data_IF_071162217156
#
_entry.id   IF_071162217156
#
_cell.length_a   1.000
_cell.length_b   1.000
_cell.length_c   1.000
_cell.angle_alpha   90.00
_cell.angle_beta   90.00
_cell.angle_gamma   90.00
#
_symmetry.space_group_name_H-M   'P 1'
#
loop_
_entity.id
_entity.type
_entity.pdbx_description
1 polymer ?
#
# COMPACT_ATOMS: atom_id res chain seq x y z
N UNK A 1 22.41 -25.56 -3.32
CA UNK A 1 21.90 -24.63 -1.72
C UNK A 1 21.83 -23.47 -2.60
N UNK A 2 20.50 -22.49 -2.34
CA UNK A 2 20.23 -20.89 -2.78
C UNK A 2 21.01 -20.64 -1.85
N UNK A 3 22.72 -19.60 -1.79
CA UNK A 3 22.62 -18.29 -0.62
C UNK A 3 22.17 -18.03 -0.17
N UNK A 4 21.29 -18.20 1.15
CA UNK A 4 20.38 -17.14 1.68
C UNK A 4 20.98 -15.81 1.40
N UNK A 5 20.25 -14.69 1.26
CA UNK A 5 20.39 -13.63 1.12
C UNK A 5 20.22 -12.93 1.96
N UNK A 6 21.50 -12.57 3.23
CA UNK A 6 21.41 -11.66 4.98
C UNK A 6 21.14 -9.93 4.62
N UNK A 7 20.62 -9.41 5.08
CA UNK A 7 20.56 -7.79 5.40
C UNK A 7 22.13 -7.67 5.45
N UNK A 8 22.77 -8.06 5.87
CA UNK A 8 23.93 -7.75 6.14
C UNK A 8 25.44 -7.50 4.98
N UNK A 9 24.54 -8.67 3.73
CA UNK A 9 24.86 -8.84 2.37
C UNK A 9 25.55 -7.48 2.08
N UNK A 10 26.74 -7.44 1.25
CA UNK A 10 26.74 -6.47 -0.32
C UNK A 10 26.18 -6.61 -1.50
N UNK A 11 24.96 -5.53 -1.84
CA UNK A 11 24.29 -5.72 -2.20
C UNK A 11 24.37 -5.04 -4.44
N UNK A 12 24.97 -5.99 -5.03
CA UNK A 12 24.79 -5.76 -5.98
C UNK A 12 23.17 -5.41 -6.52
N UNK A 13 23.27 -5.11 -8.36
CA UNK A 13 22.10 -4.89 -8.90
C UNK A 13 21.61 -6.52 -8.72
N UNK A 14 21.78 -7.28 -9.19
CA UNK A 14 21.62 -8.68 -9.01
C UNK A 14 20.53 -9.14 -8.04
N UNK A 15 21.51 -9.10 -6.61
CA UNK A 15 21.17 -9.12 -5.66
C UNK A 15 20.12 -8.64 -4.67
N UNK A 16 20.03 -7.16 -5.57
CA UNK A 16 19.27 -6.30 -4.83
C UNK A 16 17.70 -6.79 -5.47
N UNK A 17 17.65 -6.56 -6.71
CA UNK A 17 16.70 -7.22 -7.53
C UNK A 17 16.10 -8.58 -6.95
N UNK A 18 16.94 -9.80 -6.79
CA UNK A 18 16.49 -10.64 -6.15
C UNK A 18 16.03 -10.80 -4.63
N UNK A 19 16.68 -9.90 -3.69
CA UNK A 19 15.82 -9.55 -3.14
C UNK A 19 14.59 -8.93 -2.73
N UNK A 20 14.40 -7.86 -3.56
CA UNK A 20 12.97 -6.75 -3.69
C UNK A 20 12.06 -8.03 -4.28
N UNK A 21 12.11 -8.35 -5.61
CA UNK A 21 11.12 -9.50 -6.03
C UNK A 21 10.02 -10.17 -5.51
N UNK A 22 10.43 -10.76 -4.48
CA UNK A 22 9.14 -11.40 -3.28
C UNK A 22 8.08 -10.19 -3.16
N UNK A 23 8.74 -8.92 -2.83
CA UNK A 23 7.86 -7.81 -2.35
C UNK A 23 7.20 -7.40 -3.39
N UNK A 24 8.17 -6.65 -4.42
CA UNK A 24 7.14 -6.64 -5.64
C UNK A 24 5.48 -7.29 -6.26
N UNK A 25 6.21 -8.94 -6.11
CA UNK A 25 5.21 -10.08 -6.62
C UNK A 25 4.23 -9.88 -5.61
N UNK A 26 4.26 -9.79 -4.54
CA UNK A 26 3.58 -9.41 -3.01
C UNK A 26 2.38 -8.32 -3.74
N UNK A 27 3.13 -7.30 -3.94
CA UNK A 27 2.11 -6.13 -3.88
C UNK A 27 1.34 -6.35 -5.33
N UNK A 28 1.97 -6.67 -6.16
CA UNK A 28 1.29 -6.93 -7.39
C UNK A 28 0.13 -8.02 -7.57
N UNK A 29 0.63 -8.76 -6.64
CA UNK A 29 -0.92 -9.94 -6.28
C UNK A 29 -2.08 -9.76 -5.43
N UNK A 30 -1.61 -8.65 -4.40
CA UNK A 30 -2.40 -7.90 -4.23
C UNK A 30 -3.36 -6.78 -4.37
N UNK A 31 -2.65 -5.97 -5.69
CA UNK A 31 -3.83 -5.50 -6.29
C UNK A 31 -4.09 -6.08 -7.36
N UNK A 32 -3.82 -7.41 -7.67
CA UNK A 32 -4.62 -8.36 -9.42
C UNK A 32 -5.92 -9.00 -8.10
N UNK A 33 -5.75 -9.24 -6.87
CA UNK A 33 -6.39 -9.88 -5.89
C UNK A 33 -7.76 -8.92 -5.98
N UNK A 34 -7.63 -7.71 -5.54
CA UNK A 34 -8.25 -6.77 -4.68
C UNK A 34 -9.28 -6.21 -6.01
N UNK A 35 -8.92 -6.24 -7.56
CA UNK A 35 -9.16 -6.07 -8.80
C UNK A 35 -10.82 -7.30 -8.86
N UNK A 36 -9.98 -8.60 -8.91
CA UNK A 36 -10.59 -9.89 -8.93
C UNK A 36 -11.88 -9.83 -7.90
N UNK A 37 -11.94 -9.27 -6.50
CA UNK A 37 -12.61 -9.40 -5.37
C UNK A 37 -13.78 -8.18 -5.58
N UNK A 38 -13.74 -7.07 -6.38
CA UNK A 38 -14.41 -6.29 -7.00
C UNK A 38 -15.16 -6.63 -8.29
N UNK A 39 -14.99 -7.42 -9.28
CA UNK A 39 -15.48 -7.67 -10.11
C UNK A 39 -16.34 -8.91 -9.82
N UNK A 40 -15.82 -9.83 -8.55
CA UNK A 40 -17.07 -10.75 -8.31
C UNK A 40 -18.23 -10.02 -7.16
N UNK A 41 -17.60 -9.16 -6.49
CA UNK A 41 -19.12 -8.39 -5.70
C UNK A 41 -20.19 -7.64 -6.76
N UNK A 42 -18.96 -7.05 -7.84
CA UNK A 42 -20.00 -6.24 -8.66
C UNK A 42 -20.83 -7.59 -9.89
N UNK A 43 -20.51 -8.92 -10.00
CA UNK A 43 -21.56 -9.73 -10.93
C UNK A 43 -22.28 -10.26 -9.91
N UNK A 44 -21.82 -10.88 -8.97
CA UNK A 44 -22.76 -11.66 -7.75
C UNK A 44 -23.82 -11.12 -7.02
N UNK A 45 -23.23 -9.66 -6.53
CA UNK A 45 -24.29 -9.53 -5.60
C UNK A 45 -25.27 -8.35 -5.54
N UNK A 46 -24.74 -7.25 -7.16
CA UNK A 46 -25.96 -6.74 -7.09
C UNK A 46 -25.16 -5.43 -7.28
N UNK A 47 -26.17 -4.23 -7.46
CA UNK A 47 -25.73 -2.69 -7.89
C UNK A 47 -25.75 -2.09 -6.57
N UNK A 48 -26.71 -2.31 -5.50
CA UNK A 48 -27.08 -1.29 -4.19
C UNK A 48 -26.40 -2.01 -3.25
N UNK A 49 -25.96 -3.23 -3.41
CA UNK A 49 -24.66 -3.26 -2.16
C UNK A 49 -23.50 -3.41 -2.69
N UNK A 50 -22.55 -3.95 -4.02
CA UNK A 50 -21.65 -3.09 -4.51
C UNK A 50 -21.32 -1.88 -4.48
N UNK A 51 -22.81 -0.64 -4.66
CA UNK A 51 -21.78 0.61 -4.00
C UNK A 51 -22.06 0.69 -2.64
N UNK A 52 -22.59 -0.06 -1.63
CA UNK A 52 -22.17 0.10 -0.30
C UNK A 52 -20.94 -0.58 0.34
N UNK A 53 -20.68 -1.67 -0.54
CA UNK A 53 -18.79 -2.13 -0.09
C UNK A 53 -17.86 -0.84 -0.78
N UNK A 54 -18.03 -0.08 -2.06
CA UNK A 54 -17.36 0.98 -1.97
C UNK A 54 -17.44 2.20 -1.30
N UNK A 55 -18.36 2.39 -0.55
CA UNK A 55 -18.55 3.88 -0.25
C UNK A 55 -18.09 3.54 1.29
N UNK A 56 -18.34 2.13 2.54
CA UNK A 56 -17.42 2.00 3.15
C UNK A 56 -16.17 1.27 3.25
N UNK A 57 -15.45 1.33 1.82
CA UNK A 57 -14.14 1.13 2.06
C UNK A 57 -13.20 1.98 2.24
N UNK A 58 -13.19 3.58 2.25
CA UNK A 58 -12.56 4.18 2.33
C UNK A 58 -11.91 4.15 4.08
N UNK A 59 -13.54 3.97 4.71
CA UNK A 59 -12.91 4.05 6.01
C UNK A 59 -11.91 2.90 6.65
N UNK A 60 -12.35 1.73 6.16
CA UNK A 60 -11.41 0.63 6.33
C UNK A 60 -10.45 0.35 6.14
N UNK A 61 -10.35 0.89 4.64
CA UNK A 61 -8.90 0.91 4.81
C UNK A 61 -7.67 1.80 5.51
N UNK A 62 -8.66 3.05 6.00
CA UNK A 62 -7.95 4.07 7.02
C UNK A 62 -7.85 3.33 8.35
N UNK A 63 -8.53 2.37 8.82
CA UNK A 63 -8.28 1.64 9.71
C UNK A 63 -7.73 0.78 9.48
N UNK A 64 -7.27 -0.25 8.98
CA UNK A 64 -6.77 -0.88 8.20
C UNK A 64 -4.98 -0.71 8.24
N UNK A 65 -5.05 0.95 7.56
CA UNK A 65 -3.75 1.34 7.10
C UNK A 65 -2.49 1.42 8.54
N UNK A 66 -2.96 1.23 10.17
CA UNK A 66 -2.19 1.29 11.06
C UNK A 66 -1.66 0.36 11.08
N UNK A 67 -1.99 -0.36 10.45
CA UNK A 67 -1.05 -2.00 10.34
C UNK A 67 -0.05 -2.03 9.62
N UNK A 68 -0.10 -1.14 8.28
CA UNK A 68 1.34 -0.97 7.28
C UNK A 68 1.58 0.09 8.18
N UNK A 69 1.56 1.25 9.04
CA UNK A 69 2.32 1.72 10.26
C UNK A 69 3.21 1.21 10.96
N UNK A 70 2.42 0.36 11.79
CA UNK A 70 3.39 -0.44 12.71
C UNK A 70 4.06 -1.53 11.72
N UNK A 71 3.59 -1.91 10.41
CA UNK A 71 4.64 -2.61 9.62
C UNK A 71 6.23 -1.70 9.52
N UNK A 72 6.16 -0.97 8.42
CA UNK A 72 7.02 0.16 7.73
C UNK A 72 7.80 0.59 8.90
N UNK A 73 7.00 0.95 9.98
CA UNK A 73 8.22 1.67 10.86
C UNK A 73 8.42 0.96 12.10
N UNK A 74 7.79 0.24 12.45
CA UNK A 74 8.90 -1.33 13.04
C UNK A 74 9.86 -2.30 12.16
N UNK A 75 9.61 -2.35 11.19
CA UNK A 75 10.41 -2.88 10.16
C UNK A 75 12.01 -2.16 10.02
N UNK A 76 11.85 -0.50 9.88
CA UNK A 76 12.76 0.01 9.98
C UNK A 76 14.04 0.57 11.69
N UNK A 77 13.46 0.60 12.50
CA UNK A 77 13.38 0.23 13.64
C UNK A 77 14.16 -0.94 13.73
N UNK A 78 13.75 -2.12 13.56
CA UNK A 78 14.08 -3.41 13.59
C UNK A 78 15.26 -3.69 13.31
N UNK A 79 15.29 -2.94 12.01
CA UNK A 79 16.57 -3.72 10.62
C UNK A 79 17.59 -2.95 11.48
N UNK A 80 17.42 -1.56 11.48
CA UNK A 80 18.28 -0.63 12.28
C UNK A 80 19.25 -1.30 13.42
N UNK A 81 18.26 -1.65 14.41
CA UNK A 81 18.87 -2.22 15.41
C UNK A 81 19.42 -3.80 15.57
N UNK A 82 19.37 -4.29 14.43
CA UNK A 82 19.74 -5.35 14.28
C UNK A 82 21.32 -4.87 13.40
N UNK A 83 21.73 -3.78 12.91
CA UNK A 83 22.77 -3.19 12.24
C UNK A 83 23.35 -2.66 13.25
N UNK A 84 23.03 -2.52 14.10
CA UNK A 84 23.79 -2.14 15.59
C UNK A 84 24.42 -3.38 16.24
N UNK A 85 23.63 -4.67 15.73
CA UNK A 85 24.46 -5.98 16.94
C UNK A 85 23.63 -6.65 18.04
N UNK A 86 22.64 -5.64 18.27
CA UNK A 86 21.20 -5.72 19.41
C UNK A 86 20.20 -6.49 18.83
N UNK A 87 20.97 -8.10 18.49
CA UNK A 87 19.71 -8.79 18.14
C UNK A 87 18.73 -9.48 18.78
N UNK A 88 18.81 -9.40 20.30
CA UNK A 88 18.34 -9.80 21.22
C UNK A 88 17.16 -8.51 21.23
N UNK A 89 17.65 -7.09 21.29
CA UNK A 89 16.25 -6.20 21.32
C UNK A 89 15.48 -6.07 20.36
N UNK A 90 16.18 -6.32 19.27
CA UNK A 90 15.67 -6.62 18.02
C UNK A 90 13.81 -7.75 17.93
N UNK A 91 14.43 -8.69 18.75
CA UNK A 91 13.32 -10.09 18.72
C UNK A 91 12.30 -9.29 19.79
N UNK A 92 12.80 -8.53 20.57
CA UNK A 92 11.74 -8.16 22.52
C UNK A 92 10.94 -7.13 21.35
N UNK A 93 11.20 -5.75 20.53
CA UNK A 93 10.84 -5.10 20.18
C UNK A 93 9.57 -5.40 18.88
N UNK A 94 10.17 -6.67 17.63
CA UNK A 94 9.15 -7.39 17.30
C UNK A 94 8.27 -8.22 17.34
N UNK A 95 8.39 -8.68 18.72
CA UNK A 95 7.51 -9.21 19.93
C UNK A 95 6.47 -8.36 20.73
N UNK A 96 7.14 -6.89 20.79
CA UNK A 96 5.94 -5.80 21.30
C UNK A 96 5.23 -5.43 20.17
N UNK A 97 5.95 -5.19 18.60
CA UNK A 97 5.24 -4.93 17.96
C UNK A 97 3.63 -5.62 17.41
N UNK A 98 4.18 -6.67 17.43
CA UNK A 98 2.74 -7.79 16.78
C UNK A 98 2.07 -7.45 17.58
N UNK A 99 2.64 -7.53 19.24
CA UNK A 99 1.32 -7.90 20.17
C UNK A 99 0.51 -6.37 20.05
N UNK A 100 1.27 -4.92 19.95
CA UNK A 100 0.52 -3.80 19.86
C UNK A 100 -0.02 -3.75 18.96
N UNK A 101 0.04 -4.33 17.59
CA UNK A 101 -0.55 -4.44 16.23
C UNK A 101 -2.02 -4.81 16.45
N UNK A 102 -1.86 -6.40 16.94
CA UNK A 102 -3.07 -6.75 17.13
C UNK A 102 -3.43 -6.33 18.57
N UNK A 103 -3.50 -6.00 19.60
CA UNK A 103 -4.36 -5.32 20.32
C UNK A 103 -4.62 -4.00 19.83
N UNK A 104 -4.21 -2.94 19.50
CA UNK A 104 -4.73 -1.95 18.68
C UNK A 104 -6.01 -2.17 17.74
N UNK A 105 -5.44 -3.53 16.68
CA UNK A 105 -6.44 -4.14 15.80
C UNK A 105 -7.75 -3.83 16.52
N UNK A 106 -7.57 -5.09 17.68
CA UNK A 106 -8.87 -5.56 18.47
C UNK A 106 -9.99 -4.43 19.04
N UNK A 107 -8.97 -3.41 19.63
CA UNK A 107 -9.54 -2.21 20.31
C UNK A 107 -9.95 -1.49 19.38
N UNK A 108 -9.53 -0.90 18.02
CA UNK A 108 -10.20 -0.13 16.81
C UNK A 108 -11.55 -0.77 16.16
N UNK A 109 -11.54 -2.43 16.35
CA UNK A 109 -12.10 -2.77 15.74
C UNK A 109 -13.54 -2.99 16.47
N UNK A 110 -13.60 -2.91 17.62
CA UNK A 110 -14.55 -2.89 19.25
C UNK A 110 -15.00 -1.15 18.92
N UNK A 111 -14.07 -0.21 18.46
CA UNK A 111 -14.75 1.13 18.88
C UNK A 111 -15.84 1.01 17.06
N UNK A 112 -14.80 0.17 16.15
CA UNK A 112 -15.72 1.08 14.75
C UNK A 112 -16.27 -0.17 14.81
N UNK A 113 -16.87 -0.89 15.59
CA UNK A 113 -18.35 -1.88 15.14
C UNK A 113 -19.42 -1.06 16.33
N UNK A 114 -19.08 -0.83 17.06
CA UNK A 114 -20.46 0.04 17.61
C UNK A 114 -20.56 1.45 17.15
N UNK A 115 -19.49 1.98 16.53
CA UNK A 115 -19.99 3.61 15.99
C UNK A 115 -20.30 3.04 14.62
N UNK A 116 -20.13 1.92 13.68
CA UNK A 116 -20.42 1.89 12.59
C UNK A 116 -21.53 2.21 11.74
N UNK A 117 -22.78 2.39 12.39
CA UNK A 117 -23.79 2.45 12.11
C UNK A 117 -23.76 4.59 11.96
N UNK A 118 -23.48 5.59 13.21
CA UNK A 118 -23.35 6.57 12.93
C UNK A 118 -21.90 6.84 11.85
N UNK A 119 -20.74 6.11 12.06
CA UNK A 119 -20.34 6.74 10.61
C UNK A 119 -20.83 6.41 9.29
N UNK A 120 -21.47 4.89 8.84
CA UNK A 120 -21.70 4.91 7.53
C UNK A 120 -22.55 6.11 7.48
N UNK A 121 -23.72 6.17 8.24
CA UNK A 121 -24.82 7.39 8.33
C UNK A 121 -24.18 8.75 7.74
N UNK A 122 -22.72 9.30 9.10
CA UNK A 122 -22.25 10.47 8.82
C UNK A 122 -22.05 10.69 7.42
N UNK A 123 -21.43 9.46 6.77
CA UNK A 123 -20.57 9.46 5.07
C UNK A 123 -21.77 9.63 4.47
N UNK A 124 -23.25 9.29 4.54
CA UNK A 124 -24.39 9.49 3.73
C UNK A 124 -25.11 8.21 3.41
N UNK A 125 -24.43 7.29 3.93
CA UNK A 125 -25.71 5.92 3.53
C UNK A 125 -27.05 5.85 4.11
N UNK A 126 -28.10 5.84 3.28
CA UNK A 126 -29.34 5.65 3.49
C UNK A 126 -30.20 4.45 3.25
N UNK A 127 -31.11 3.84 3.93
CA UNK A 127 -31.98 2.89 3.38
C UNK A 127 -31.20 1.69 3.36
N UNK A 128 -31.12 0.82 2.63
CA UNK A 128 -30.86 -0.31 2.46
C UNK A 128 -29.49 -0.29 2.57
N UNK A 129 -28.61 0.74 1.40
CA UNK A 129 -27.11 0.75 1.48
C UNK A 129 -26.80 0.85 2.96
N UNK A 130 -27.16 1.52 3.66
CA UNK A 130 -26.89 1.71 5.17
C UNK A 130 -27.09 0.39 5.88
N UNK A 131 -28.03 0.03 5.32
CA UNK A 131 -27.79 -1.53 6.30
C UNK A 131 -26.67 -2.51 5.41
N UNK A 132 -26.22 -2.98 3.88
CA UNK A 132 -25.36 -3.51 3.63
C UNK A 132 -24.15 -2.81 3.82
N UNK A 133 -24.03 -1.65 4.41
CA UNK A 133 -22.74 -0.97 5.31
C UNK A 133 -22.30 -1.58 6.07
N UNK A 134 -23.42 -1.54 7.20
CA UNK A 134 -23.75 -2.20 8.47
C UNK A 134 -23.14 -3.50 8.98
N UNK A 135 -23.93 -4.24 7.54
CA UNK A 135 -23.61 -5.71 7.16
C UNK A 135 -22.07 -6.12 6.83
N UNK A 136 -21.41 -5.42 5.84
CA UNK A 136 -20.40 -5.59 5.12
C UNK A 136 -19.09 -5.54 6.31
N UNK A 137 -19.52 -3.95 6.76
CA UNK A 137 -18.31 -3.42 7.60
C UNK A 137 -18.20 -4.04 9.25
N UNK A 138 -19.51 -5.00 9.16
CA UNK A 138 -19.11 -5.85 10.79
C UNK A 138 -18.24 -6.39 10.39
N UNK A 139 -18.29 -7.63 9.75
CA UNK A 139 -17.93 -8.77 9.28
C UNK A 139 -16.25 -8.56 8.94
N UNK A 140 -16.21 -7.61 8.26
CA UNK A 140 -14.80 -7.42 7.90
C UNK A 140 -13.83 -6.72 9.11
N UNK A 141 -14.34 -6.07 10.17
CA UNK A 141 -13.75 -5.46 11.20
C UNK A 141 -13.55 -6.52 12.23
N UNK A 142 -14.51 -7.49 12.31
CA UNK A 142 -13.97 -8.49 13.28
C UNK A 142 -12.73 -9.08 12.68
N UNK A 143 -12.55 -8.98 11.57
CA UNK A 143 -11.46 -9.58 10.96
C UNK A 143 -9.85 -8.89 10.78
N UNK A 144 -10.44 -7.21 11.41
CA UNK A 144 -9.12 -6.35 11.60
C UNK A 144 -8.11 -6.66 12.18
N UNK A 145 -8.42 -6.74 13.37
CA UNK A 145 -6.53 -7.42 13.97
C UNK A 145 -5.90 -8.60 13.05
N UNK A 146 -6.36 -9.15 12.55
CA UNK A 146 -5.62 -10.32 11.29
C UNK A 146 -4.96 -9.74 10.36
N UNK A 147 -6.05 -8.94 9.60
CA UNK A 147 -5.71 -7.50 8.47
C UNK A 147 -4.13 -6.56 8.82
N UNK A 148 -4.35 -6.39 10.05
CA UNK A 148 -3.78 -5.26 9.94
C UNK A 148 -2.11 -6.21 10.58
N UNK A 149 -2.15 -7.02 11.06
CA UNK A 149 -1.17 -8.54 10.98
C UNK A 149 -0.57 -8.83 10.02
N UNK A 150 -1.53 -8.73 8.81
CA UNK A 150 -1.06 -9.54 7.81
C UNK A 150 -0.51 -8.35 7.06
N UNK A 151 -0.85 -6.86 7.13
CA UNK A 151 0.00 -5.68 6.69
C UNK A 151 1.40 -5.20 7.27
N UNK A 152 1.56 -5.55 8.84
CA UNK A 152 2.43 -5.76 9.33
C UNK A 152 3.08 -6.80 9.16
N UNK A 153 3.15 -7.86 8.59
CA UNK A 153 4.26 -8.92 8.42
C UNK A 153 4.83 -8.94 6.84
N UNK A 154 3.93 -7.85 6.12
CA UNK A 154 4.09 -7.94 5.15
C UNK A 154 5.45 -7.10 5.21
N UNK A 155 5.75 -6.25 5.84
CA UNK A 155 7.00 -5.46 6.06
C UNK A 155 7.72 -6.19 6.48
N UNK A 156 7.89 -6.90 7.65
CA UNK A 156 8.37 -7.38 8.62
C UNK A 156 9.02 -8.65 8.56
N UNK A 157 8.61 -9.34 7.49
CA UNK A 157 8.70 -11.01 6.45
C UNK A 157 10.42 -10.39 6.10
N UNK A 158 10.31 -9.43 5.53
CA UNK A 158 11.48 -8.77 4.79
C UNK A 158 12.77 -8.36 5.86
N UNK A 159 12.00 -7.93 6.79
CA UNK A 159 13.19 -7.71 7.76
C UNK A 159 13.47 -8.94 8.57
N UNK A 160 12.94 -9.53 8.67
CA UNK A 160 13.04 -11.14 9.14
C UNK A 160 14.13 -12.08 7.82
N UNK A 161 14.40 -11.62 6.67
CA UNK A 161 15.19 -12.17 6.08
C UNK A 161 14.25 -13.19 5.42
N UNK A 162 13.27 -13.26 5.05
CA UNK A 162 12.01 -14.04 4.80
C UNK A 162 11.17 -13.43 3.75
N UNK A 163 11.70 -12.15 2.45
CA UNK A 163 10.61 -12.20 2.01
C UNK A 163 9.52 -13.48 1.24
N UNK A 164 9.91 -14.25 0.82
CA UNK A 164 8.70 -15.34 -0.04
C UNK A 164 8.15 -15.78 1.10
N UNK A 165 8.03 -15.72 2.40
CA UNK A 165 7.47 -15.87 3.14
C UNK A 165 5.81 -14.65 3.02
N UNK A 166 6.88 -13.57 3.03
CA UNK A 166 5.20 -12.53 2.79
C UNK A 166 4.63 -12.51 1.45
N UNK A 167 5.18 -13.15 0.57
CA UNK A 167 4.45 -13.55 -0.83
C UNK A 167 3.73 -14.55 -0.79
N UNK A 168 4.23 -15.63 -0.33
CA UNK A 168 3.47 -16.93 0.09
C UNK A 168 2.30 -17.02 0.53
N UNK A 169 2.00 -16.22 1.92
CA UNK A 169 1.40 -15.94 2.18
C UNK A 169 0.17 -15.06 2.00
N UNK A 170 0.14 -14.03 1.00
CA UNK A 170 -0.34 -12.99 0.23
C UNK A 170 -1.09 -14.03 -0.69
N UNK A 171 -0.47 -15.03 -1.68
CA UNK A 171 -1.08 -15.78 -2.60
C UNK A 171 -1.61 -16.52 -1.79
N UNK A 172 -1.52 -17.34 -0.82
CA UNK A 172 -2.82 -18.03 -0.03
C UNK A 172 -4.02 -17.73 0.20
N UNK A 173 -3.69 -15.79 1.10
CA UNK A 173 -4.93 -15.53 1.68
C UNK A 173 -5.81 -14.80 0.10
N UNK A 174 -5.19 -14.57 -0.83
CA UNK A 174 -5.93 -14.05 -2.29
C UNK A 174 -6.56 -15.39 -2.77
N UNK A 175 -6.04 -16.17 -2.50
CA UNK A 175 -6.19 -17.62 -3.68
C UNK A 175 -7.89 -18.09 -2.68
N UNK A 176 -7.44 -18.01 -1.29
CA UNK A 176 -8.87 -18.18 0.02
C UNK A 176 -9.60 -17.19 -0.28
N UNK A 177 -9.28 -16.22 -0.84
CA UNK A 177 -10.48 -15.05 -0.97
C UNK A 177 -11.22 -14.98 -2.36
N UNK A 178 -10.21 -15.03 -3.13
CA UNK A 178 -11.14 -15.43 -4.56
C UNK A 178 -11.90 -16.67 -4.53
N UNK A 179 -11.88 -17.99 -3.82
CA UNK A 179 -12.36 -19.41 -3.96
C UNK A 179 -13.49 -19.24 -3.16
N UNK A 180 -13.40 -18.15 -1.46
CA UNK A 180 -14.46 -17.59 -0.96
C UNK A 180 -15.77 -16.98 -1.57
N UNK A 181 -15.08 -16.25 -2.57
CA UNK A 181 -15.87 -15.44 -2.96
C UNK A 181 -16.79 -16.39 -4.16
N UNK A 182 -16.65 -17.24 -4.97
CA UNK A 182 -17.09 -18.12 -5.37
C UNK A 182 -18.04 -19.00 -4.98
N UNK A 183 -17.57 -19.63 -4.05
CA UNK A 183 -18.67 -20.31 -2.91
C UNK A 183 -19.61 -19.51 -1.99
N UNK A 184 -19.61 -18.57 -1.60
CA UNK A 184 -20.09 -17.55 -0.49
C UNK A 184 -20.96 -17.22 -1.51
N UNK A 185 -20.70 -16.20 -2.48
CA UNK A 185 -21.46 -15.08 -3.63
C UNK A 185 -22.04 -15.84 -4.90
N UNK A 186 -21.36 -17.33 -4.97
CA UNK A 186 -21.76 -17.50 -6.59
C UNK A 186 -22.55 -19.37 -6.58
N UNK A 187 -22.27 -20.10 -5.15
CA UNK A 187 -22.81 -21.32 -4.69
C UNK A 187 -23.45 -20.98 -3.69
N UNK A 188 -23.69 -20.72 -2.73
CA UNK A 188 -24.46 -20.44 -1.24
C UNK A 188 -25.10 -19.18 -1.32
N UNK A 189 -25.15 -18.44 -2.16
CA UNK A 189 -25.75 -16.75 -2.73
C UNK A 189 -26.02 -15.84 -1.68
N UNK A 190 -24.90 -16.14 -0.53
CA UNK A 190 -24.76 -15.34 0.91
C UNK A 190 -25.05 -13.83 0.54
N UNK A 191 -25.04 -13.52 -0.47
CA UNK A 191 -24.53 -11.53 -1.60
C UNK A 191 -23.73 -11.34 -0.94
N UNK A 192 -23.63 -10.14 0.37
CA UNK A 192 -22.83 -8.73 0.77
C UNK A 192 -22.19 -9.56 1.39
N UNK A 193 -22.88 -10.37 2.71
CA UNK A 193 -22.10 -11.31 3.74
C UNK A 193 -21.39 -12.11 2.86
N UNK A 194 -21.72 -12.84 2.11
CA UNK A 194 -20.72 -13.62 1.39
C UNK A 194 -19.39 -13.22 1.17
N UNK A 195 -19.47 -12.13 0.58
CA UNK A 195 -18.32 -11.36 -0.07
C UNK A 195 -17.54 -10.92 1.21
N UNK A 196 -17.67 -9.91 2.51
CA UNK A 196 -17.49 -10.16 3.41
C UNK A 196 -17.17 -10.78 4.17
N UNK A 197 -17.14 -12.15 4.53
CA UNK A 197 -16.41 -13.49 4.37
C UNK A 197 -15.29 -13.91 3.88
N UNK A 198 -15.89 -13.96 2.65
CA UNK A 198 -14.65 -14.42 1.75
C UNK A 198 -13.68 -13.38 2.25
N UNK A 199 -13.22 -12.15 2.56
CA UNK A 199 -12.63 -11.46 2.38
C UNK A 199 -11.78 -11.55 3.93
N UNK A 200 -13.27 -11.70 4.78
CA UNK A 200 -12.58 -11.89 5.86
C UNK A 200 -11.33 -13.02 6.23
N UNK A 201 -11.96 -14.10 5.40
CA UNK A 201 -11.31 -15.35 5.82
C UNK A 201 -9.60 -15.47 5.55
N UNK A 202 -9.66 -14.50 4.26
CA UNK A 202 -8.30 -14.42 3.46
C UNK A 202 -7.52 -13.58 4.51
N UNK A 203 -7.91 -12.56 5.37
CA UNK A 203 -7.62 -11.89 6.34
C UNK A 203 -7.01 -12.36 7.56
N UNK A 204 -8.06 -13.20 8.12
CA UNK A 204 -7.87 -14.10 9.05
C UNK A 204 -6.37 -15.26 8.89
N UNK A 205 -6.14 -15.52 7.93
CA UNK A 205 -5.36 -16.65 7.15
C UNK A 205 -4.08 -16.13 7.13
N UNK A 206 -4.20 -14.80 6.53
CA UNK A 206 -2.98 -14.18 6.07
C UNK A 206 -2.55 -13.32 6.97
N UNK A 207 -2.97 -13.19 8.30
CA UNK A 207 -2.34 -12.78 9.79
C UNK A 207 -1.87 -14.12 10.53
N UNK A 208 -3.03 -15.19 10.38
CA UNK A 208 -2.68 -16.39 11.41
C UNK A 208 -1.41 -17.22 10.98
N UNK A 209 -0.70 -17.33 9.83
CA UNK A 209 -0.13 -17.91 8.84
C UNK A 209 1.53 -17.45 9.20
N UNK A 210 1.84 -15.94 8.62
CA UNK A 210 3.43 -15.32 9.45
C UNK A 210 3.18 -15.52 11.26
N UNK A 211 2.10 -15.10 11.87
CA UNK A 211 2.06 -15.11 13.60
C UNK A 211 2.24 -16.53 14.10
N UNK A 212 1.69 -17.77 13.50
CA UNK A 212 2.38 -19.36 13.60
C UNK A 212 3.80 -19.60 13.52
N UNK A 213 4.12 -18.93 12.34
CA UNK A 213 5.51 -19.25 11.98
C UNK A 213 6.84 -18.35 12.62
N UNK A 214 6.45 -17.14 13.13
CA UNK A 214 7.48 -16.80 14.26
C UNK A 214 6.96 -17.60 15.54
N UNK A 215 6.07 -17.64 16.01
CA UNK A 215 5.81 -17.79 17.46
C UNK A 215 6.18 -19.49 17.43
N UNK A 216 6.78 -20.26 16.43
CA UNK A 216 7.40 -21.90 16.45
C UNK A 216 8.86 -21.38 16.12
N UNK A 217 10.21 -22.76 16.49
CA UNK A 217 11.05 -22.74 15.93
C UNK A 217 11.27 -22.48 14.23
N UNK A 218 11.65 -21.41 13.90
CA UNK A 218 11.95 -21.49 12.83
C UNK A 218 13.81 -20.77 11.80
N UNK A 219 13.90 -20.37 10.70
CA UNK A 219 15.33 -20.37 10.39
C UNK A 219 15.40 -19.27 10.38
N UNK A 220 14.04 -18.12 10.74
CA UNK A 220 14.64 -16.67 10.32
C UNK A 220 15.35 -16.01 11.42
N UNK A 221 15.48 -14.78 11.11
CA UNK A 221 16.42 -13.80 12.04
C UNK A 221 15.57 -13.42 13.20
N UNK A 222 14.40 -13.15 13.16
CA UNK A 222 13.80 -12.75 14.09
C UNK A 222 12.89 -14.26 14.67
N UNK A 223 12.22 -14.48 16.11
CA UNK A 223 11.16 -14.68 16.49
C UNK A 223 10.63 -14.33 17.82
N UNK A 224 9.73 -14.56 17.79
CA UNK A 224 8.85 -14.14 18.65
C UNK A 224 8.98 -14.61 19.98
N UNK A 225 8.96 -13.83 20.75
CA UNK A 225 9.59 -14.07 22.68
C UNK A 225 7.96 -13.16 23.45
N UNK A 226 8.33 -13.28 25.08
CA UNK A 226 7.90 -12.55 25.63
C UNK A 226 7.68 -11.01 25.14
N UNK A 227 6.94 -10.23 25.11
CA UNK A 227 6.84 -8.88 24.60
C UNK A 227 6.49 -8.00 26.27
N UNK A 228 8.21 -7.10 25.76
CA UNK A 228 8.98 -6.49 26.90
C UNK A 228 8.19 -4.78 26.68
N UNK A 229 7.59 -4.48 27.81
CA UNK A 229 6.84 -3.13 27.13
C UNK A 229 8.15 -2.02 26.94
N UNK A 230 8.12 -1.45 25.95
CA UNK A 230 9.09 -0.47 25.77
C UNK A 230 8.24 0.71 24.99
N UNK A 231 7.49 1.73 25.44
CA UNK A 231 6.62 2.95 24.82
C UNK A 231 7.30 3.81 24.06
N UNK A 232 8.79 3.82 24.37
CA UNK A 232 9.37 4.67 23.58
C UNK A 232 10.49 3.69 22.06
N UNK A 233 10.39 2.19 21.95
CA UNK A 233 10.17 1.93 20.96
C UNK A 233 8.70 1.85 20.18
N UNK A 234 7.76 1.78 20.72
CA UNK A 234 6.59 2.05 19.96
C UNK A 234 5.94 3.33 19.47
N UNK A 235 6.47 4.54 20.09
CA UNK A 235 6.26 5.68 19.81
C UNK A 235 7.27 5.92 18.61
N UNK A 236 8.45 5.46 18.65
CA UNK A 236 9.25 5.78 17.12
C UNK A 236 8.96 5.08 15.84
N UNK A 237 8.45 3.74 16.50
CA UNK A 237 7.77 2.31 15.45
C UNK A 237 6.49 3.32 14.29
N UNK A 238 5.42 4.40 15.62
CA UNK A 238 4.73 4.20 15.04
C UNK A 238 4.98 6.10 14.73
N UNK A 239 5.61 6.95 14.93
CA UNK A 239 6.06 8.14 13.96
C UNK A 239 6.79 7.82 12.92
N UNK A 240 7.62 7.16 12.97
CA UNK A 240 8.44 6.64 11.46
C UNK A 240 7.13 6.05 10.46
N UNK A 241 6.42 5.10 10.55
CA UNK A 241 5.35 4.70 9.97
C UNK A 241 4.33 5.40 9.85
N UNK A 242 3.95 6.62 10.09
CA UNK A 242 2.94 7.63 10.12
C UNK A 242 2.75 8.26 8.35
N UNK A 243 3.91 7.81 7.45
CA UNK A 243 3.78 8.36 6.52
C UNK A 243 2.45 7.81 5.88
N UNK A 244 2.32 6.19 6.15
CA UNK A 244 1.57 5.23 5.60
C UNK A 244 0.20 5.50 5.81
N UNK A 245 -0.23 6.57 7.01
CA UNK A 245 -1.24 6.72 7.34
C UNK A 245 -1.78 7.60 6.38
N UNK A 246 -1.07 8.49 6.28
CA UNK A 246 -1.22 10.18 5.84
C UNK A 246 -1.34 9.58 4.14
N UNK A 247 -0.46 8.46 3.46
CA UNK A 247 -0.93 8.54 2.00
C UNK A 247 -2.46 7.87 2.40
N UNK A 248 -2.76 6.89 3.22
CA UNK A 248 -3.95 6.23 2.54
C UNK A 248 -5.12 7.28 2.61
N UNK A 249 -4.97 8.46 4.44
CA UNK A 249 -6.01 9.66 4.35
C UNK A 249 -5.75 9.92 3.12
N UNK A 250 -4.71 10.92 2.74
CA UNK A 250 -4.51 11.43 1.40
C UNK A 250 -5.23 10.85 -0.27
N UNK A 251 -4.94 9.53 -0.52
CA UNK A 251 -5.69 8.89 -1.17
C UNK A 251 -7.68 8.81 -1.44
N UNK A 252 -7.88 8.75 -0.10
CA UNK A 252 -9.19 8.47 0.06
C UNK A 252 -10.14 9.79 -0.45
N UNK A 253 -9.49 10.90 -0.12
CA UNK A 253 -9.65 12.54 -0.15
C UNK A 253 -9.50 12.76 -1.82
N UNK A 254 -8.09 12.65 -2.11
CA UNK A 254 -7.74 12.61 -3.44
C UNK A 254 -8.50 11.98 -4.48
N UNK A 255 -8.98 10.96 -4.30
CA UNK A 255 -10.43 10.07 -5.01
C UNK A 255 -11.56 10.78 -4.86
N UNK A 256 -11.84 11.10 -4.09
CA UNK A 256 -13.15 12.12 -4.30
C UNK A 256 -13.33 13.47 -4.81
N UNK A 257 -12.20 14.07 -4.72
CA UNK A 257 -11.74 15.47 -5.57
C UNK A 257 -11.73 15.20 -7.30
N UNK A 258 -10.83 13.58 -7.52
CA UNK A 258 -11.41 13.29 -8.65
C UNK A 258 -12.46 13.01 -9.49
N UNK A 259 -13.43 12.28 -8.46
CA UNK A 259 -14.65 11.78 -9.13
C UNK A 259 -15.67 13.15 -9.11
N UNK A 260 -15.43 14.33 -7.95
CA UNK A 260 -16.27 15.52 -7.77
C UNK A 260 -16.13 16.42 -9.38
N UNK A 261 -14.54 16.36 -9.45
CA UNK A 261 -14.40 17.08 -10.94
C UNK A 261 -14.46 16.85 -12.07
N UNK A 262 -13.99 15.15 -12.01
CA UNK A 262 -14.76 14.41 -13.68
C UNK A 262 -16.10 14.36 -13.34
N UNK A 263 -16.89 14.33 -12.54
CA UNK A 263 -18.55 14.35 -12.88
C UNK A 263 -18.53 15.99 -13.48
N UNK A 264 -18.28 16.86 -13.10
CA UNK A 264 -18.41 18.38 -13.56
C UNK A 264 -17.94 18.37 -14.83
N UNK A 265 -16.94 18.05 -15.60
CA UNK A 265 -16.33 18.14 -16.86
C UNK A 265 -16.82 17.46 -17.59
N UNK A 266 -16.99 15.90 -17.23
CA UNK A 266 -17.40 14.55 -17.97
C UNK A 266 -18.68 13.95 -18.10
N UNK A 267 -18.99 14.39 -16.68
CA UNK A 267 -20.00 13.59 -16.24
C UNK A 267 -20.01 11.81 -15.67
N UNK A 268 -20.67 11.05 -16.06
CA UNK A 268 -20.55 9.68 -15.70
C UNK A 268 -19.35 8.95 -16.17
N UNK A 269 -19.11 9.48 -17.28
CA UNK A 269 -18.00 8.77 -18.58
C UNK A 269 -16.37 9.21 -18.14
N UNK A 270 -16.68 9.99 -17.04
CA UNK A 270 -14.76 10.92 -17.12
C UNK A 270 -14.65 10.23 -15.43
N UNK A 271 -15.46 10.16 -14.74
CA UNK A 271 -15.56 8.98 -13.49
C UNK A 271 -15.75 7.45 -14.05
N UNK A 272 -16.09 6.78 -15.23
CA UNK A 272 -15.87 5.43 -15.46
C UNK A 272 -14.68 5.03 -16.46
N UNK A 273 -13.90 6.41 -16.71
CA UNK A 273 -12.61 6.53 -17.34
C UNK A 273 -11.53 6.58 -16.29
N UNK A 274 -11.85 7.15 -15.57
CA UNK A 274 -11.42 7.34 -14.16
C UNK A 274 -10.85 5.74 -13.63
N UNK A 275 -11.78 5.35 -13.49
CA UNK A 275 -12.12 4.06 -12.39
C UNK A 275 -11.64 2.94 -13.33
N UNK A 276 -11.35 3.26 -14.85
CA UNK A 276 -10.59 1.99 -15.41
C UNK A 276 -9.05 2.78 -15.26
N UNK A 277 -8.47 3.69 -15.78
CA UNK A 277 -7.35 4.02 -15.19
C UNK A 277 -6.32 3.49 -13.77
N UNK A 278 -7.36 3.72 -13.06
CA UNK A 278 -6.83 3.93 -11.43
C UNK A 278 -7.05 2.12 -11.04
N UNK A 279 -7.82 1.12 -11.70
CA UNK A 279 -7.57 -0.24 -12.02
C UNK A 279 -5.75 -0.56 -12.26
N UNK A 280 -5.73 0.05 -13.29
CA UNK A 280 -4.29 -0.26 -13.85
C UNK A 280 -2.97 0.15 -12.98
N UNK A 281 -3.58 1.15 -12.94
CA UNK A 281 -2.35 2.74 -11.82
C UNK A 281 -2.33 1.55 -10.51
N UNK A 282 -2.79 1.11 -9.75
CA UNK A 282 -2.88 0.27 -8.96
C UNK A 282 -1.59 -0.80 -9.20
N UNK A 283 -2.10 -1.88 -10.38
CA UNK A 283 -0.57 -2.38 -10.51
C UNK A 283 0.56 -2.27 -10.64
N UNK A 284 0.74 -1.02 -11.15
CA UNK A 284 1.61 0.00 -12.03
C UNK A 284 2.88 0.31 -10.27
N UNK A 285 2.08 1.28 -9.61
CA UNK A 285 2.58 1.43 -8.11
C UNK A 285 2.82 0.48 -7.32
N UNK A 286 2.45 -0.74 -7.50
CA UNK A 286 2.83 -1.70 -6.72
C UNK A 286 3.69 -2.36 -7.48
N UNK A 287 4.54 -2.03 -8.03
CA UNK A 287 5.74 -1.91 -8.35
C UNK A 287 6.83 -1.56 -7.30
N UNK A 288 6.47 0.02 -7.54
CA UNK A 288 7.27 0.96 -6.93
C UNK A 288 7.32 0.69 -5.18
N UNK A 289 5.94 0.08 -4.39
CA UNK A 289 5.81 0.28 -3.27
C UNK A 289 6.37 -0.93 -3.22
N UNK A 290 6.07 -2.32 -3.79
CA UNK A 290 7.10 -3.28 -3.42
C UNK A 290 8.46 -3.28 -3.69
N UNK A 291 9.08 -2.73 -4.15
CA UNK A 291 10.67 -2.26 -4.28
C UNK A 291 10.74 -1.37 -2.95
N UNK A 292 10.29 -0.39 -2.63
CA UNK A 292 10.67 0.45 -1.44
C UNK A 292 10.57 -0.25 -0.55
N UNK A 293 8.80 -1.29 0.02
CA UNK A 293 8.94 -2.13 0.95
C UNK A 293 10.59 -3.52 1.27
N UNK A 294 10.51 -3.99 0.01
CA UNK A 294 11.74 -4.84 -0.05
C UNK A 294 13.29 -4.50 0.20
N UNK A 295 13.55 -3.04 -0.17
CA UNK A 295 14.63 -2.52 -0.17
C UNK A 295 15.14 -1.42 1.21
N UNK A 296 13.70 -1.48 1.83
CA UNK A 296 14.11 -0.48 3.24
C UNK A 296 14.71 -1.17 4.47
N UNK A 297 14.36 -2.51 4.93
CA UNK A 297 14.80 -2.97 5.35
C UNK A 297 16.75 -3.16 5.58
N UNK A 298 17.01 -2.99 4.32
CA UNK A 298 18.10 -3.17 3.94
C UNK A 298 18.98 -1.77 3.84
N UNK A 299 18.54 -1.00 3.68
CA UNK A 299 18.99 0.31 3.81
C UNK A 299 19.14 0.74 5.69
N UNK A 300 17.86 0.64 6.30
CA UNK A 300 17.75 0.94 7.75
C UNK A 300 18.66 -0.40 8.45
N UNK A 301 19.22 -1.39 8.12
CA UNK A 301 20.05 -2.41 9.10
C UNK A 301 21.55 -1.73 8.19
N UNK A 302 21.88 -1.68 7.09
CA UNK A 302 23.28 -0.54 7.06
C UNK A 302 23.15 0.92 7.38
N UNK A 303 22.33 1.69 7.53
CA UNK A 303 22.35 2.71 8.66
C UNK A 303 22.64 2.38 10.24
N UNK A 304 21.69 1.40 10.87
CA UNK A 304 22.34 1.16 11.59
C UNK A 304 23.58 0.67 12.26
N UNK A 305 24.24 -0.42 10.91
CA UNK A 305 25.39 -0.85 11.22
C UNK A 305 26.61 0.04 11.05
N UNK A 306 26.73 1.59 10.68
CA UNK A 306 26.97 2.94 10.85
C UNK A 306 28.34 2.62 8.86
N UNK A 307 27.12 1.66 8.04
CA UNK A 307 27.62 1.45 6.54
C UNK A 307 27.81 2.42 5.65
N UNK A 308 28.19 3.20 5.37
CA UNK A 308 28.39 4.49 4.69
C UNK A 308 28.06 4.35 3.34
N UNK A 309 29.27 3.70 3.07
CA UNK A 309 29.78 2.78 1.82
C UNK A 309 28.44 2.49 1.24
N UNK A 310 27.57 1.09 2.15
CA UNK A 310 26.66 0.74 1.56
C UNK A 310 25.34 1.23 1.25
N UNK A 311 25.24 2.74 2.12
CA UNK A 311 24.11 3.01 2.07
C UNK A 311 23.86 3.67 1.11
N UNK A 312 25.02 4.66 0.55
CA UNK A 312 25.64 5.44 -0.63
C UNK A 312 25.06 4.37 -2.33
N UNK A 313 25.56 3.34 -1.81
CA UNK A 313 25.47 2.39 -3.21
C UNK A 313 23.95 1.90 -3.15
N UNK A 314 23.32 1.42 -2.11
CA UNK A 314 21.71 1.41 -2.04
C UNK A 314 21.31 2.30 -2.72
N UNK A 315 21.48 3.49 -2.67
CA UNK A 315 20.76 4.67 -2.71
C UNK A 315 20.63 4.98 -4.17
N UNK A 316 22.61 5.07 -4.63
CA UNK A 316 22.87 5.19 -6.24
C UNK A 316 21.81 3.79 -7.06
N UNK A 317 22.12 2.79 -6.65
CA UNK A 317 21.43 1.36 -7.32
C UNK A 317 19.94 1.94 -7.11
N UNK A 318 19.31 2.03 -5.95
CA UNK A 318 17.81 2.23 -6.23
C UNK A 318 17.34 3.46 -7.21
N UNK A 319 18.19 4.34 -7.41
CA UNK A 319 17.50 5.15 -8.30
C UNK A 319 17.81 5.04 -9.62
N UNK A 320 18.61 4.47 -10.19
CA UNK A 320 18.79 3.40 -11.15
C UNK A 320 17.84 2.45 -11.57
N UNK A 321 17.39 2.04 -10.73
CA UNK A 321 16.37 0.65 -10.97
C UNK A 321 15.04 1.17 -11.28
N UNK A 322 14.80 2.53 -10.13
CA UNK A 322 13.55 3.04 -10.11
C UNK A 322 13.44 3.95 -11.46
N UNK A 323 14.70 4.92 -12.26
CA UNK A 323 14.44 5.26 -13.10
C UNK A 323 14.34 3.98 -14.51
N UNK A 324 15.26 2.73 -14.33
CA UNK A 324 14.39 1.88 -15.54
C UNK A 324 13.18 1.25 -15.59
N UNK A 325 12.91 1.05 -14.28
CA UNK A 325 11.52 0.67 -13.84
C UNK A 325 10.50 1.96 -14.49
N UNK A 326 10.03 2.75 -13.81
CA UNK A 326 9.08 4.64 -14.57
C UNK A 326 9.63 4.43 -16.22
N UNK A 327 10.61 4.45 -16.92
CA UNK A 327 10.88 4.22 -18.01
C UNK A 327 10.07 3.21 -18.82
N UNK A 328 10.19 1.55 -18.16
CA UNK A 328 10.01 0.44 -18.76
C UNK A 328 8.01 0.81 -18.60
N UNK A 329 7.76 1.41 -17.57
CA UNK A 329 6.37 1.24 -17.10
C UNK A 329 5.59 2.43 -17.92
N UNK A 330 6.10 3.82 -18.15
CA UNK A 330 5.63 4.59 -19.38
C UNK A 330 5.45 3.46 -20.72
N UNK A 331 6.61 3.43 -20.93
CA UNK A 331 6.70 2.25 -22.17
C UNK A 331 5.47 1.22 -22.57
N UNK A 332 4.87 0.83 -21.09
CA UNK A 332 4.41 -0.58 -21.45
C UNK A 332 2.71 0.26 -21.23
N UNK A 333 2.92 1.35 -20.29
CA UNK A 333 1.52 1.89 -20.71
C UNK A 333 1.03 2.13 -21.44
N UNK A 334 1.76 3.42 -22.53
CA UNK A 334 1.05 3.36 -23.92
C UNK A 334 1.07 2.57 -25.02
N UNK A 335 1.78 1.53 -24.98
CA UNK A 335 1.39 -0.04 -25.57
C UNK A 335 -0.08 -0.50 -24.86
N UNK A 336 -0.09 -0.91 -24.13
CA UNK A 336 -1.55 -1.52 -23.33
C UNK A 336 -2.12 -0.44 -23.08
N UNK A 337 -2.30 0.56 -22.96
CA UNK A 337 -3.52 1.99 -22.69
C UNK A 337 -4.47 1.22 -23.89
N UNK A 338 -4.49 1.29 -24.87
CA UNK A 338 -6.09 0.55 -25.64
C UNK A 338 -6.26 -0.77 -25.39
N UNK A 339 -5.89 -1.48 -25.20
CA UNK A 339 -5.90 -3.17 -24.84
C UNK A 339 -6.50 -3.26 -23.41
N UNK A 340 -5.65 -2.22 -23.01
CA UNK A 340 -6.27 -2.64 -21.27
C UNK A 340 -8.21 -1.82 -21.08
N UNK A 341 -7.64 -0.39 -21.70
CA UNK A 341 -9.14 0.07 -21.81
C UNK A 341 -10.11 -0.55 -22.22
N UNK A 342 -9.82 -1.47 -23.49
CA UNK A 342 -10.82 -1.92 -24.00
C UNK A 342 -11.75 -3.30 -22.97
N UNK A 343 -10.66 -3.69 -22.47
CA UNK A 343 -11.43 -4.99 -21.08
C UNK A 343 -12.12 -4.09 -20.49
N UNK A 344 -12.70 -3.18 -20.45
CA UNK A 344 -13.26 -2.42 -19.15
C UNK A 344 -14.69 -1.41 -19.52
N UNK A 345 -14.16 -1.02 -20.77
CA UNK A 345 -14.98 -0.26 -21.43
C UNK A 345 -14.66 -0.51 -22.80
N UNK A 346 -14.72 -1.34 -23.41
CA UNK A 346 -14.65 -1.43 -24.92
C UNK A 346 -16.17 -1.81 -25.55
N UNK A 347 -16.91 -1.74 -24.59
CA UNK A 347 -18.42 -1.89 -25.02
C UNK A 347 -19.22 -0.14 -25.35
N UNK A 348 -18.47 0.62 -25.40
CA UNK A 348 -18.76 2.39 -25.77
C UNK A 348 -17.68 3.04 -26.54
N UNK A 349 -17.45 3.04 -27.74
CA UNK A 349 -16.34 3.88 -28.41
C UNK A 349 -15.81 5.13 -28.31
N UNK A 350 -17.09 5.82 -27.44
CA UNK A 350 -16.80 7.22 -27.15
C UNK A 350 -15.75 7.02 -25.67
N UNK A 351 -16.35 6.50 -24.86
CA UNK A 351 -15.92 6.33 -23.54
C UNK A 351 -14.14 5.75 -23.82
N UNK A 352 -13.97 4.34 -24.58
CA UNK A 352 -12.94 4.18 -25.01
C UNK A 352 -11.51 5.23 -25.61
N UNK A 353 -12.14 6.10 -26.40
CA UNK A 353 -11.45 7.04 -26.90
C UNK A 353 -11.22 8.07 -25.92
N UNK A 354 -12.16 8.47 -24.94
CA UNK A 354 -11.87 9.16 -24.12
C UNK A 354 -10.94 8.11 -22.77
N UNK A 355 -10.62 7.35 -22.43
CA UNK A 355 -10.11 6.47 -21.20
C UNK A 355 -8.76 6.24 -22.14
N UNK A 356 -8.96 6.02 -23.28
CA UNK A 356 -7.23 5.81 -23.96
C UNK A 356 -6.55 6.96 -23.62
N UNK A 357 -6.87 8.37 -24.12
CA UNK A 357 -6.73 9.72 -24.64
C UNK A 357 -6.02 10.18 -22.93
N UNK A 358 -7.01 9.66 -21.88
CA UNK A 358 -6.74 9.99 -20.39
C UNK A 358 -5.71 9.21 -19.95
N UNK A 359 -5.22 8.34 -20.11
CA UNK A 359 -4.53 6.73 -19.79
C UNK A 359 -3.18 7.07 -20.31
N UNK A 360 -3.03 8.22 -21.51
CA UNK A 360 -1.50 8.20 -22.47
C UNK A 360 -1.23 9.82 -21.28
N UNK A 361 -2.16 10.37 -20.82
CA UNK A 361 -1.54 11.74 -20.21
C UNK A 361 -1.44 11.50 -18.68
N UNK A 362 -2.04 10.19 -18.33
CA UNK A 362 -1.69 10.15 -17.01
C UNK A 362 -0.28 9.12 -16.80
N UNK A 363 -0.07 8.44 -18.03
CA UNK A 363 1.03 7.30 -17.87
C UNK A 363 2.41 7.97 -17.71
N UNK A 364 2.33 9.18 -17.89
CA UNK A 364 3.23 10.38 -17.88
C UNK A 364 3.68 10.31 -16.45
N UNK A 365 2.90 10.33 -15.27
CA UNK A 365 3.24 10.49 -13.79
C UNK A 365 4.18 9.14 -14.25
N UNK A 366 4.17 8.25 -14.27
CA UNK A 366 4.91 6.89 -13.91
C UNK A 366 6.35 7.04 -14.38
N UNK A 367 7.11 8.16 -15.11
CA UNK A 367 8.39 8.31 -14.71
C UNK A 367 8.73 8.84 -13.76
N UNK A 368 7.94 9.52 -12.58
CA UNK A 368 8.18 10.41 -11.61
C UNK A 368 8.00 10.00 -10.03
N UNK A 369 6.70 9.35 -9.89
CA UNK A 369 5.83 8.89 -8.51
C UNK A 369 7.05 7.94 -8.27
N UNK A 370 7.75 7.02 -9.18
CA UNK A 370 8.45 5.66 -8.28
C UNK A 370 9.72 6.65 -7.45
N UNK A 371 10.46 7.42 -7.79
CA UNK A 371 11.25 8.48 -7.04
C UNK A 371 10.40 9.10 -5.56
N UNK A 372 9.39 9.69 -5.61
CA UNK A 372 8.70 9.77 -4.56
C UNK A 372 8.58 8.98 -3.67
N UNK A 373 7.96 7.93 -4.19
CA UNK A 373 7.69 7.02 -3.15
C UNK A 373 8.64 6.28 -2.62
N UNK A 374 10.11 5.96 -3.32
CA UNK A 374 11.16 5.67 -2.95
C UNK A 374 11.74 6.66 -1.44
N UNK A 375 11.82 8.25 -2.19
CA UNK A 375 12.55 8.85 -1.41
C UNK A 375 11.69 8.64 0.45
N UNK A 376 10.26 8.83 0.40
CA UNK A 376 9.66 9.03 1.41
C UNK A 376 10.09 7.80 1.99
N UNK A 377 9.98 6.30 1.08
CA UNK A 377 10.28 4.76 2.40
C UNK A 377 11.98 5.17 2.42
N UNK A 378 12.75 5.69 2.05
CA UNK A 378 14.05 5.93 2.23
C UNK A 378 14.54 6.93 3.38
N UNK A 379 13.53 8.12 3.51
CA UNK A 379 13.50 8.51 4.75
C UNK A 379 13.04 7.71 5.88
N UNK A 380 11.93 6.93 6.03
CA UNK A 380 11.50 6.18 7.02
C UNK A 380 12.65 4.82 7.51
N UNK A 381 13.12 4.47 6.39
CA UNK A 381 14.20 3.53 6.46
C UNK A 381 15.00 4.32 7.27
N UNK A 382 15.41 5.79 7.40
CA UNK A 382 16.55 6.14 8.20
C UNK A 382 15.80 6.97 9.47
N UNK A 383 15.19 6.11 9.62
CA UNK A 383 14.08 6.35 11.07
C UNK A 383 13.74 8.29 11.05
N UNK A 384 13.89 8.53 9.70
CA UNK A 384 13.26 10.00 9.80
C UNK A 384 12.10 10.08 8.87
N UNK A 385 10.89 9.81 10.22
CA UNK A 385 9.42 9.56 9.95
C UNK A 385 8.73 10.90 9.66
N UNK A 386 9.21 11.75 10.23
CA UNK A 386 8.52 13.37 10.08
C UNK A 386 9.18 13.82 8.67
N UNK A 387 10.06 13.59 7.81
CA UNK A 387 10.52 13.49 6.23
C UNK A 387 9.63 12.94 5.51
N UNK A 388 9.27 11.38 5.52
CA UNK A 388 8.87 10.71 5.70
C UNK A 388 7.17 11.18 4.92
N UNK A 389 6.60 11.41 6.43
CA UNK A 389 5.40 11.93 6.85
C UNK A 389 4.95 13.37 5.60
N UNK A 390 6.09 14.41 5.74
CA UNK A 390 6.18 15.36 4.50
C UNK A 390 5.97 15.28 3.21
N UNK A 391 6.73 14.00 2.61
CA UNK A 391 6.49 13.69 1.77
C UNK A 391 5.73 13.39 0.88
N UNK A 392 5.48 12.59 1.70
CA UNK A 392 3.94 11.67 1.27
C UNK A 392 2.79 12.80 1.35
N UNK A 393 2.69 13.58 2.96
CA UNK A 393 1.49 14.07 2.47
C UNK A 393 1.45 15.33 1.37
N UNK A 394 2.43 16.21 1.32
CA UNK A 394 2.42 17.01 0.12
C UNK A 394 2.26 16.58 -0.92
N UNK A 395 2.85 15.28 -1.40
CA UNK A 395 2.56 14.43 -3.11
C UNK A 395 1.23 14.54 -2.86
N UNK A 396 0.55 13.72 -2.12
CA UNK A 396 -0.82 13.47 -2.60
C UNK A 396 -1.30 14.63 -2.27
N UNK A 397 -1.91 14.77 -0.76
CA UNK A 397 -2.87 15.65 -0.03
C UNK A 397 -2.28 17.44 -0.98
N UNK A 398 -1.62 18.12 -1.03
CA UNK A 398 -1.39 19.19 -1.10
C UNK A 398 -0.85 19.39 -2.47
N UNK A 399 -0.32 19.14 -3.38
CA UNK A 399 0.12 18.83 -4.82
C UNK A 399 -0.84 18.24 -5.62
N UNK A 400 -0.99 16.91 -5.38
CA UNK A 400 -2.12 16.52 -5.73
C UNK A 400 -3.84 17.21 -6.01
N UNK A 401 -4.17 17.25 -5.01
CA UNK A 401 -5.24 18.16 -4.65
C UNK A 401 -5.61 19.41 -5.22
N UNK A 402 -4.83 19.71 -5.08
CA UNK A 402 -4.60 21.51 -5.84
C UNK A 402 -4.26 21.32 -7.14
N UNK A 403 -3.44 20.59 -7.88
CA UNK A 403 -3.62 20.34 -8.93
C UNK A 403 -4.83 20.09 -9.64
N UNK A 404 -5.73 18.85 -8.95
CA UNK A 404 -6.64 18.90 -9.49
C UNK A 404 -8.15 19.92 -9.48
N UNK A 405 -7.98 20.85 -8.48
CA UNK A 405 -8.32 22.02 -8.53
C UNK A 405 -8.11 22.72 -9.39
N UNK A 406 -6.79 23.46 -10.04
CA UNK A 406 -6.72 24.33 -10.15
C UNK A 406 -6.27 24.57 -11.63
N UNK A 407 -5.21 23.03 -12.52
CA UNK A 407 -5.36 22.53 -13.74
C UNK A 407 -6.67 22.73 -14.30
N UNK A 408 -7.89 21.94 -14.23
CA UNK A 408 -8.87 21.94 -15.05
C UNK A 408 -9.82 23.78 -15.11
N UNK A 409 -9.53 24.42 -14.51
CA UNK A 409 -9.95 25.93 -14.47
C UNK A 409 -8.94 26.43 -16.11
N UNK A 410 -7.60 25.91 -16.27
CA UNK A 410 -6.69 26.16 -17.26
C UNK A 410 -6.76 25.23 -18.54
N UNK A 411 -7.20 24.34 -18.44
CA UNK A 411 -7.02 23.04 -19.27
C UNK A 411 -7.72 22.38 -19.40
N UNK A 412 -9.22 22.83 -18.45
CA UNK A 412 -10.24 21.70 -19.14
C UNK A 412 -10.51 20.46 -18.58
N UNK A 413 -11.14 19.34 -18.91
CA UNK A 413 -10.57 18.34 -18.81
C UNK A 413 -9.25 17.56 -18.89
N UNK A 414 -8.48 17.65 -19.94
CA UNK A 414 -7.27 17.73 -19.85
C UNK A 414 -6.23 17.82 -18.56
N UNK A 415 -6.62 18.82 -17.81
CA UNK A 415 -6.01 20.00 -16.52
C UNK A 415 -5.94 18.73 -15.62
N UNK A 416 -7.38 17.76 -15.54
CA UNK A 416 -7.68 16.94 -14.36
C UNK A 416 -6.92 15.52 -14.75
N UNK A 417 -6.53 15.26 -15.97
CA UNK A 417 -5.88 14.38 -16.65
C UNK A 417 -4.35 14.34 -15.98
N UNK A 418 -4.00 15.84 -16.58
CA UNK A 418 -2.52 15.79 -16.52
C UNK A 418 -2.33 16.30 -14.68
N UNK A 419 -3.07 16.55 -13.78
CA UNK A 419 -3.46 16.68 -12.11
C UNK A 419 -2.14 16.41 -11.79
N UNK A 420 -1.97 14.94 -12.22
CA UNK A 420 -1.02 13.81 -11.09
C UNK A 420 0.27 14.00 -11.82
N UNK A 421 0.49 14.37 -12.77
CA UNK A 421 2.12 14.80 -13.74
C UNK A 421 2.61 15.85 -13.06
N UNK A 422 1.84 17.31 -12.80
CA UNK A 422 2.34 18.54 -11.88
C UNK A 422 2.60 17.84 -10.61
N UNK A 423 1.43 17.33 -9.81
CA UNK A 423 2.06 16.99 -8.46
C UNK A 423 3.01 15.98 -7.82
N UNK A 424 3.44 15.13 -9.27
CA UNK A 424 4.31 14.51 -9.14
C UNK A 424 5.99 14.90 -9.22
N UNK A 425 6.11 16.10 -10.49
CA UNK A 425 6.62 16.78 -10.21
C UNK A 425 7.50 17.79 -9.01
N UNK A 426 5.97 18.54 -8.37
CA UNK A 426 6.32 18.96 -7.40
C UNK A 426 6.76 18.48 -6.33
N UNK A 427 6.69 16.94 -6.22
CA UNK A 427 6.48 15.81 -5.03
C UNK A 427 8.42 15.60 -5.22
N UNK A 428 8.96 15.35 -6.56
CA UNK A 428 10.43 14.92 -7.01
C UNK A 428 11.09 16.22 -6.29
N UNK A 429 10.64 17.42 -6.80
CA UNK A 429 11.64 18.36 -6.43
C UNK A 429 11.41 18.63 -4.77
N UNK A 430 10.36 18.41 -4.18
CA UNK A 430 10.51 18.53 -3.13
C UNK A 430 11.25 17.28 -2.35
N UNK A 431 11.00 16.44 -2.79
CA UNK A 431 12.18 14.94 -2.14
C UNK A 431 13.94 15.12 -2.62
N UNK A 432 13.97 15.52 -3.69
CA UNK A 432 15.46 15.84 -4.04
C UNK A 432 16.19 17.10 -2.98
N UNK A 433 15.13 18.33 -2.52
CA UNK A 433 15.35 19.30 -1.87
C UNK A 433 15.54 18.21 -0.85
N UNK A 434 15.10 17.42 0.03
CA UNK A 434 15.17 17.01 1.19
C UNK A 434 16.33 16.01 1.45
N UNK A 435 16.65 15.39 0.32
CA UNK A 435 17.37 14.19 -0.15
C UNK A 435 19.12 14.88 -0.18
N UNK A 436 19.42 16.22 -0.50
CA UNK A 436 20.27 17.22 -0.60
C UNK A 436 20.34 18.06 0.61
N UNK A 437 19.66 18.19 1.44
CA UNK A 437 19.17 18.97 2.86
C UNK A 437 19.68 18.02 3.59
N UNK A 438 19.56 16.84 3.83
CA UNK A 438 19.62 15.75 5.13
C UNK A 438 21.21 14.90 4.56
N UNK A 439 21.84 15.12 3.72
CA UNK A 439 22.87 14.17 3.18
C UNK A 439 24.15 14.33 4.28
N UNK A 440 24.37 15.53 4.76
CA UNK A 440 24.85 15.79 5.73
C UNK A 440 25.01 14.60 7.12
N UNK A 441 23.41 14.98 7.54
CA UNK A 441 22.94 14.27 8.80
C UNK A 441 23.29 12.84 8.59
N UNK A 442 22.95 12.10 7.78
CA UNK A 442 22.37 10.84 7.65
C UNK A 442 23.78 9.74 6.48
N UNK A 443 24.51 10.95 6.13
CA UNK A 443 26.28 10.72 5.45
C UNK A 443 25.94 9.31 4.47
N UNK A 444 24.84 9.50 3.78
CA UNK A 444 24.25 8.63 2.43
C UNK A 444 25.14 9.28 1.27
N UNK A 445 25.87 10.34 0.87
CA UNK A 445 26.57 10.90 -0.28
C UNK A 445 27.68 10.95 0.54
#
# INVERSE_FOLDING_TARGET
MEQRIQLSDHFGFGRLIRFTIPSILMMIFTSIYGVVDGYFVSNFVGKTPFAAVNFIMPFLMVVGAMGFMFGTGGSALIARIMGEGRREKAQEIFSLLIAATFVSGLVIAVISILFLPQIAAFLGAEGEMLADCIRYGRIILVALPFLMLQYAFGSLSVTAEKPKLGLIVTIISGVLNMTGDVLFMGVFHWGIAGAAMATAMGQIIGGTIPLVYFLRKNSSSLRLRRPKWDGGALRRACTNGVSELMSSISMSIVGMLYNAQLMRYAGENGVAAYGTIMYVDFIFLAIFIGYATGVAPVISYHYGAGNKKELNNLLKRSVVLIAAASLSMLLLSEVMAAPLAAIFVGYDAGLLDMTVHAYSIYAVSFLLCGFSIFSSAFFTALGDGLTSALIAFLRTLVFESASVIILPLLLGLNGIWGAIIVAECMSVTVSVIFLVAKRKRYQYF
#
